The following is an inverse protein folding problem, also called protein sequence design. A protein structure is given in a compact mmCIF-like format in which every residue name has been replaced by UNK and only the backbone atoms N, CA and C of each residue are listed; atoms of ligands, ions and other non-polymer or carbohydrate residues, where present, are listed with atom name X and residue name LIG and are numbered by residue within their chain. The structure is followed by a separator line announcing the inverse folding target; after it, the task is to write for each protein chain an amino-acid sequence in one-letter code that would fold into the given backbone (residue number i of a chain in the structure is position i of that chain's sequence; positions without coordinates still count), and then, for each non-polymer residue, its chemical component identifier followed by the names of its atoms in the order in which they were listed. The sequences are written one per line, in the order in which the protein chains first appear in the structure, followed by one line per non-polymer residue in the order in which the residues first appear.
data_IF_411506530263
#
_entry.id   IF_411506530263
#
_cell.length_a   1.000
_cell.length_b   1.000
_cell.length_c   1.000
_cell.angle_alpha   90.00
_cell.angle_beta   90.00
_cell.angle_gamma   90.00
#
_symmetry.space_group_name_H-M   'P 1'
#
loop_
_entity.id
_entity.type
_entity.pdbx_description
1 polymer ?
#
# COMPACT_ATOMS: atom_id res chain seq x y z
N UNK A 1 -10.68 -17.09 13.40
CA UNK A 1 -9.83 -16.60 14.08
C UNK A 1 -10.08 -16.39 15.40
N UNK A 2 -10.68 -15.12 15.68
CA UNK A 2 -11.54 -14.96 16.78
C UNK A 2 -11.61 -16.17 17.67
N UNK A 3 -12.37 -17.01 17.31
CA UNK A 3 -12.37 -18.42 17.99
C UNK A 3 -11.28 -19.25 18.24
N UNK A 4 -10.44 -19.20 17.38
CA UNK A 4 -9.14 -19.89 17.53
C UNK A 4 -8.25 -19.17 18.63
N UNK A 5 -8.14 -18.04 18.58
CA UNK A 5 -7.37 -17.22 20.39
C UNK A 5 -8.50 -16.63 20.62
N UNK A 6 -9.23 -17.60 20.91
CA UNK A 6 -10.28 -17.24 22.42
C UNK A 6 -10.58 -16.14 22.74
N UNK A 7 -10.22 -14.46 21.51
CA UNK A 7 -10.67 -13.25 21.90
C UNK A 7 -12.11 -12.95 22.15
N UNK A 8 -12.05 -11.94 22.50
CA UNK A 8 -13.35 -11.38 23.15
C UNK A 8 -13.46 -10.35 21.23
N UNK A 9 -14.10 -11.08 20.76
CA UNK A 9 -14.56 -10.16 19.23
C UNK A 9 -15.60 -9.29 18.76
N UNK A 10 -15.05 -8.11 18.72
CA UNK A 10 -16.31 -7.10 18.19
C UNK A 10 -15.75 -6.69 16.82
N UNK A 11 -17.49 -6.34 16.30
CA UNK A 11 -17.61 -6.06 14.80
C UNK A 11 -18.64 -4.91 14.84
N UNK A 12 -17.89 -4.25 13.59
CA UNK A 12 -18.59 -3.13 13.12
C UNK A 12 -18.84 -3.43 11.87
N UNK A 13 -20.06 -2.83 11.45
CA UNK A 13 -20.75 -2.59 10.03
C UNK A 13 -20.74 -1.17 9.83
N UNK A 14 -20.21 -0.83 8.83
CA UNK A 14 -19.99 0.57 8.65
C UNK A 14 -21.13 0.43 7.51
N UNK A 15 -22.24 1.84 7.56
CA UNK A 15 -23.07 2.35 7.07
C UNK A 15 -22.40 3.67 5.68
N UNK A 16 -22.84 3.69 4.93
CA UNK A 16 -22.32 4.86 3.98
C UNK A 16 -22.74 5.96 4.08
N UNK A 17 -24.13 6.00 4.72
CA UNK A 17 -24.41 6.96 5.59
C UNK A 17 -24.10 8.09 6.43
N UNK A 18 -23.52 7.25 7.54
CA UNK A 18 -22.89 7.25 8.78
C UNK A 18 -21.53 8.03 8.41
N UNK A 19 -20.64 7.63 6.99
CA UNK A 19 -19.35 7.80 6.52
C UNK A 19 -19.61 9.23 6.20
N UNK A 20 -20.70 9.68 5.64
CA UNK A 20 -21.04 10.78 4.56
C UNK A 20 -21.21 12.33 5.61
N UNK A 21 -21.88 11.59 7.01
CA UNK A 21 -21.53 12.23 8.28
C UNK A 21 -20.54 12.63 9.01
N UNK A 22 -19.74 11.55 9.09
CA UNK A 22 -18.48 12.00 9.56
C UNK A 22 -17.10 12.17 8.75
N UNK A 23 -17.46 12.84 7.63
CA UNK A 23 -16.53 12.78 6.47
C UNK A 23 -15.49 13.72 6.89
N UNK A 24 -16.48 15.31 6.80
CA UNK A 24 -15.35 16.42 7.97
C UNK A 24 -14.61 15.87 9.06
N UNK A 25 -15.23 15.57 9.77
CA UNK A 25 -14.34 14.92 11.18
C UNK A 25 -12.88 13.66 10.89
N UNK A 26 -13.38 13.03 9.86
CA UNK A 26 -12.39 12.21 9.33
C UNK A 26 -11.17 12.92 8.62
N UNK A 27 -11.16 14.06 7.50
CA UNK A 27 -10.73 14.83 6.72
C UNK A 27 -9.60 15.81 7.70
N UNK A 28 -10.42 16.47 8.45
CA UNK A 28 -9.72 17.31 9.91
C UNK A 28 -8.79 16.42 10.79
N UNK A 29 -9.11 14.86 11.07
CA UNK A 29 -8.12 13.93 11.71
C UNK A 29 -7.12 13.96 11.06
N UNK A 30 -7.28 14.00 9.42
CA UNK A 30 -6.08 13.73 8.80
C UNK A 30 -4.98 14.48 8.76
N UNK A 31 -5.57 15.92 9.08
CA UNK A 31 -4.20 17.35 8.89
C UNK A 31 -3.40 17.04 7.70
N UNK A 32 -4.13 16.55 6.81
CA UNK A 32 -3.13 16.39 5.35
C UNK A 32 -3.77 15.60 4.48
N UNK A 33 -3.37 16.25 3.29
CA UNK A 33 -4.80 15.70 2.06
C UNK A 33 -3.67 14.37 1.22
N UNK A 34 -4.30 13.65 2.43
CA UNK A 34 -3.89 12.39 2.41
C UNK A 34 -5.06 11.20 1.47
N UNK A 35 -4.84 11.00 0.56
CA UNK A 35 -6.22 10.14 -0.21
C UNK A 35 -6.04 8.98 -0.13
N UNK A 36 -5.89 8.58 0.90
CA UNK A 36 -6.00 6.54 1.23
C UNK A 36 -7.83 6.56 1.59
N UNK A 37 -8.35 6.36 1.03
CA UNK A 37 -10.02 5.50 1.40
C UNK A 37 -9.86 4.28 2.49
N UNK A 38 -8.72 3.89 3.01
CA UNK A 38 -8.53 3.07 4.49
C UNK A 38 -8.52 3.66 5.50
N UNK A 39 -8.37 5.24 5.64
CA UNK A 39 -9.03 6.07 6.75
C UNK A 39 -9.77 6.09 7.19
N UNK A 40 -10.97 5.83 6.71
CA UNK A 40 -12.63 5.36 6.71
C UNK A 40 -12.74 4.20 7.72
N UNK A 41 -12.24 3.34 7.33
CA UNK A 41 -12.21 2.15 8.28
C UNK A 41 -11.18 2.40 9.27
N UNK A 42 -10.01 2.78 9.46
CA UNK A 42 -9.21 2.96 10.45
C UNK A 42 -10.02 4.35 11.76
N UNK A 43 -10.62 5.03 11.12
CA UNK A 43 -11.02 6.02 12.16
C UNK A 43 -12.20 5.19 13.43
N UNK A 44 -13.31 5.01 12.14
CA UNK A 44 -14.41 3.55 12.99
C UNK A 44 -13.79 2.97 13.95
N UNK A 45 -12.70 1.89 13.41
CA UNK A 45 -12.15 0.65 14.04
C UNK A 45 -11.25 1.63 14.89
N UNK A 46 -10.72 2.16 15.15
CA UNK A 46 -10.16 2.88 16.46
C UNK A 46 -11.70 3.59 16.80
N UNK A 47 -12.38 3.72 17.03
CA UNK A 47 -13.17 4.66 18.06
C UNK A 47 -13.98 3.28 18.45
N UNK A 48 -14.32 1.75 18.01
CA UNK A 48 -14.81 0.95 18.17
C UNK A 48 -14.01 0.53 19.35
N UNK A 49 -12.53 0.29 18.92
CA UNK A 49 -11.20 0.03 19.46
C UNK A 49 -11.14 0.80 21.22
N UNK A 50 -11.46 2.32 20.90
CA UNK A 50 -11.11 3.12 22.15
C UNK A 50 -12.21 2.93 23.36
N UNK A 51 -13.38 2.44 23.03
CA UNK A 51 -14.53 2.09 23.93
C UNK A 51 -13.74 0.65 24.90
N UNK A 52 -13.06 0.14 24.64
CA UNK A 52 -12.82 -1.08 25.38
C UNK A 52 -11.11 -0.72 26.19
N UNK A 53 -10.05 -0.19 25.10
CA UNK A 53 -8.90 -0.27 25.35
C UNK A 53 -8.44 0.79 24.98
N UNK A 54 -6.96 1.09 26.06
CA UNK A 54 -6.26 2.51 25.46
C UNK A 54 -5.19 2.58 24.43
N UNK A 55 -4.51 0.75 24.18
CA UNK A 55 -3.32 0.57 23.69
C UNK A 55 -3.94 -0.57 22.43
N UNK A 56 -4.07 -0.75 21.10
CA UNK A 56 -4.46 -1.97 20.34
C UNK A 56 -2.81 -2.11 19.60
N UNK A 57 -2.54 -3.08 18.68
CA UNK A 57 -1.38 -3.76 18.30
C UNK A 57 -1.74 -4.15 16.56
N UNK A 58 -1.16 -3.68 15.57
CA UNK A 58 -1.81 -3.59 14.31
C UNK A 58 -0.50 -4.28 13.70
N UNK A 59 -1.08 -4.94 12.14
CA UNK A 59 -0.49 -5.55 11.27
C UNK A 59 0.36 -4.37 10.28
N UNK A 60 0.36 -3.03 10.55
CA UNK A 60 1.02 -2.22 9.48
C UNK A 60 2.25 -2.81 9.56
N UNK A 61 3.44 -2.48 8.64
CA UNK A 61 4.87 -2.68 8.41
C UNK A 61 4.97 -4.34 7.78
N UNK A 62 3.94 -5.18 7.87
CA UNK A 62 4.26 -6.55 7.07
C UNK A 62 4.23 -7.06 5.94
N UNK A 63 4.00 -5.94 4.92
CA UNK A 63 3.48 -6.08 3.81
C UNK A 63 4.72 -5.34 3.11
N UNK A 64 5.62 -4.23 3.89
CA UNK A 64 6.59 -3.50 3.70
C UNK A 64 7.82 -4.47 3.91
N UNK A 65 7.95 -5.19 5.03
CA UNK A 65 9.20 -6.26 5.98
C UNK A 65 9.24 -6.97 4.90
N UNK A 66 8.39 -8.34 5.02
CA UNK A 66 8.09 -9.37 4.35
C UNK A 66 7.83 -9.66 3.00
N UNK A 67 7.22 -8.41 2.26
CA UNK A 67 6.77 -8.41 0.79
C UNK A 67 5.38 -9.31 0.40
N UNK A 68 4.28 -8.28 1.10
CA UNK A 68 2.96 -8.97 1.09
C UNK A 68 2.56 -8.51 -0.37
N UNK A 69 2.93 -7.75 -1.10
CA UNK A 69 1.71 -6.87 -1.94
C UNK A 69 1.99 -7.47 -3.91
N UNK A 70 0.78 -7.60 -4.00
CA UNK A 70 1.02 -8.35 -5.51
C UNK A 70 1.57 -7.39 -6.59
N UNK A 71 1.58 -5.94 -6.00
CA UNK A 71 2.61 -5.04 -6.96
C UNK A 71 4.30 -5.50 -6.55
N UNK A 72 4.43 -5.22 -6.04
CA UNK A 72 5.72 -5.92 -5.49
C UNK A 72 6.22 -6.96 -6.42
N UNK A 73 5.55 -7.93 -6.17
CA UNK A 73 5.95 -9.34 -7.10
C UNK A 73 5.69 -9.04 -8.18
N UNK A 74 4.79 -8.19 -9.17
CA UNK A 74 4.46 -7.40 -10.28
C UNK A 74 6.05 -6.68 -10.65
N UNK A 75 6.66 -5.88 -10.41
CA UNK A 75 7.52 -5.38 -10.51
C UNK A 75 8.70 -6.07 -10.43
N UNK A 76 9.39 -6.76 -9.38
CA UNK A 76 10.27 -7.76 -9.50
C UNK A 76 9.94 -8.96 -10.50
N UNK A 77 8.98 -8.89 -11.45
CA UNK A 77 8.71 -10.44 -12.63
C UNK A 77 9.58 -9.38 -13.67
N UNK A 78 8.89 -7.82 -13.94
CA UNK A 78 9.40 -7.07 -14.89
C UNK A 78 10.58 -6.77 -14.77
N UNK A 79 11.50 -6.77 -13.55
CA UNK A 79 12.48 -6.03 -13.14
C UNK A 79 13.60 -7.46 -14.06
N UNK A 80 13.21 -9.20 -13.65
CA UNK A 80 13.71 -9.94 -13.92
C UNK A 80 13.74 -10.45 -15.38
N UNK A 81 13.15 -9.85 -16.20
CA UNK A 81 12.84 -9.54 -17.83
C UNK A 81 14.11 -9.21 -18.56
N UNK A 82 14.93 -7.95 -17.70
CA UNK A 82 16.02 -7.17 -18.34
C UNK A 82 15.56 -6.56 -19.15
N UNK A 83 16.13 -5.63 -19.79
CA UNK A 83 16.24 -4.69 -20.86
C UNK A 83 15.28 -4.85 -22.07
N UNK A 84 16.14 -6.44 -22.64
CA UNK A 84 15.81 -6.77 -23.96
C UNK A 84 14.64 -7.63 -23.70
N UNK A 85 14.33 -8.21 -22.75
CA UNK A 85 12.86 -8.97 -22.25
C UNK A 85 11.98 -7.81 -22.29
N UNK A 86 11.84 -6.65 -21.52
CA UNK A 86 10.92 -5.78 -21.61
C UNK A 86 10.34 -5.13 -22.91
N UNK A 87 11.86 -5.01 -23.35
CA UNK A 87 11.44 -4.47 -24.81
C UNK A 87 10.48 -5.17 -25.94
N UNK A 88 10.68 -6.54 -26.02
CA UNK A 88 10.32 -7.48 -26.84
C UNK A 88 9.25 -7.72 -26.15
N UNK A 89 8.76 -8.15 -25.23
CA UNK A 89 7.39 -8.72 -24.44
C UNK A 89 6.19 -7.76 -25.32
N UNK A 90 5.79 -6.80 -25.41
CA UNK A 90 4.68 -6.25 -26.13
C UNK A 90 5.04 -7.20 -27.31
N UNK A 91 5.59 -7.24 -28.33
CA UNK A 91 5.72 -7.57 -29.23
C UNK A 91 5.40 -9.16 -29.55
N UNK A 92 5.92 -10.11 -28.43
CA UNK A 92 5.64 -11.06 -28.22
C UNK A 92 4.10 -11.38 -27.32
N UNK A 93 3.61 -10.54 -27.04
CA UNK A 93 1.88 -10.57 -26.49
C UNK A 93 0.90 -10.82 -27.90
N UNK A 94 2.15 -9.80 -28.67
CA UNK A 94 0.53 -8.91 -30.10
C UNK A 94 1.27 -10.49 -31.05
N UNK A 95 2.17 -11.27 -31.03
CA UNK A 95 2.11 -12.46 -31.90
C UNK A 95 1.68 -13.17 -31.41
N UNK A 96 1.37 -13.80 -29.94
CA UNK A 96 0.28 -14.36 -29.51
C UNK A 96 -1.09 -13.87 -29.50
N UNK A 97 -1.21 -13.13 -30.06
CA UNK A 97 -2.99 -12.73 -30.47
C UNK A 97 -3.11 -12.24 -29.11
N UNK A 98 -2.26 -11.92 -28.35
CA UNK A 98 -2.63 -11.07 -27.06
C UNK A 98 -2.44 -9.55 -26.94
N UNK A 99 -3.87 -8.38 -26.40
CA UNK A 99 -2.86 -7.48 -26.73
C UNK A 99 -2.95 -6.62 -25.18
N UNK A 100 -1.18 -5.88 -25.41
CA UNK A 100 -1.17 -5.74 -23.53
C UNK A 100 -1.78 -4.50 -23.67
N UNK A 101 -2.04 -4.78 -22.23
CA UNK A 101 -2.42 -2.93 -22.11
C UNK A 101 -1.65 -2.13 -21.85
N UNK A 102 -2.32 -0.86 -22.09
CA UNK A 102 -1.44 0.69 -21.83
C UNK A 102 -0.66 0.79 -20.46
N UNK A 103 -1.66 0.57 -19.79
CA UNK A 103 -0.53 0.06 -17.96
C UNK A 103 0.61 -1.15 -18.65
N UNK A 104 0.29 -1.67 -18.77
CA UNK A 104 1.55 -2.69 -19.24
C UNK A 104 2.54 -2.47 -19.74
N UNK A 105 2.38 -1.65 -21.05
CA UNK A 105 3.55 -1.16 -22.25
C UNK A 105 4.14 -0.17 -21.74
N UNK A 106 3.32 1.22 -20.49
CA UNK A 106 3.88 2.26 -19.60
C UNK A 106 4.79 1.83 -19.30
N UNK A 107 4.60 0.67 -18.27
CA UNK A 107 5.09 -0.26 -17.01
C UNK A 107 6.80 -0.64 -17.11
N UNK A 108 6.33 -0.91 -18.83
CA UNK A 108 7.97 -1.63 -19.41
C UNK A 108 8.70 -0.77 -20.04
N UNK A 109 8.28 0.10 -20.32
CA UNK A 109 9.14 1.59 -20.80
C UNK A 109 9.83 2.32 -19.73
N UNK A 110 8.75 2.23 -18.74
CA UNK A 110 9.73 3.05 -17.03
C UNK A 110 10.82 2.41 -16.97
N UNK A 111 11.84 3.54 -16.28
CA UNK A 111 12.38 2.62 -15.58
C UNK A 111 12.39 1.86 -14.63
N UNK A 112 13.14 1.11 -14.39
CA UNK A 112 12.98 -0.02 -12.86
C UNK A 112 12.33 0.46 -11.64
N UNK A 113 13.36 1.99 -11.52
CA UNK A 113 13.22 3.09 -10.31
C UNK A 113 11.76 2.77 -9.27
N UNK A 114 12.27 3.88 -9.06
CA UNK A 114 10.90 4.80 -8.51
C UNK A 114 9.93 5.45 -9.21
N UNK A 115 10.29 5.45 -10.39
CA UNK A 115 8.64 5.92 -11.47
C UNK A 115 7.55 5.03 -11.75
N UNK A 116 8.42 3.67 -11.01
CA UNK A 116 7.00 2.11 -11.22
C UNK A 116 6.34 2.50 -9.68
N UNK A 117 6.81 3.20 -8.33
CA UNK A 117 6.18 2.95 -7.64
C UNK A 117 5.42 3.81 -7.30
N UNK A 118 6.15 5.10 -7.61
CA UNK A 118 5.17 6.38 -7.64
C UNK A 118 3.91 6.21 -8.81
N UNK A 119 3.99 5.67 -9.89
CA UNK A 119 2.63 5.19 -10.64
C UNK A 119 1.67 4.06 -10.24
N UNK A 120 2.10 3.15 -9.49
CA UNK A 120 1.16 2.64 -8.46
C UNK A 120 0.51 3.70 -7.54
N UNK A 121 0.96 4.87 -6.85
CA UNK A 121 0.06 5.48 -5.99
C UNK A 121 -0.43 6.72 -6.73
N UNK A 122 0.22 7.20 -7.94
CA UNK A 122 -0.42 8.28 -8.74
C UNK A 122 -1.73 7.85 -9.21
N UNK A 123 -2.16 8.42 -9.05
CA UNK A 123 -3.70 9.12 -9.24
C UNK A 123 -4.21 10.03 -11.17
N UNK A 124 -3.50 11.02 -10.84
CA UNK A 124 -3.36 12.05 -11.81
C UNK A 124 -2.17 11.82 -12.15
N UNK A 125 -2.00 12.29 -13.77
CA UNK A 125 -1.14 12.87 -13.93
C UNK A 125 -0.66 14.06 -14.26
N UNK A 126 0.82 14.86 -14.80
CA UNK A 126 1.39 15.69 -14.65
C UNK A 126 0.03 16.84 -15.66
N UNK A 127 -0.02 16.84 -16.41
CA UNK A 127 -0.65 16.88 -17.72
C UNK A 127 -2.62 16.95 -16.94
N UNK A 128 -3.06 16.14 -16.30
CA UNK A 128 -4.00 15.95 -16.22
C UNK A 128 -4.30 16.85 -14.64
N UNK A 129 -3.22 17.24 -13.74
CA UNK A 129 -3.41 18.02 -12.44
C UNK A 129 -3.18 19.25 -13.07
N UNK A 130 -2.26 19.19 -14.19
CA UNK A 130 -2.30 21.12 -14.80
C UNK A 130 -3.87 21.02 -15.89
N UNK A 131 -4.49 20.26 -16.49
CA UNK A 131 -6.14 20.37 -16.56
C UNK A 131 -6.74 20.66 -15.71
N UNK A 132 -6.79 20.33 -14.42
CA UNK A 132 -8.27 20.20 -13.39
C UNK A 132 -7.50 21.61 -12.45
N UNK A 133 -6.12 21.85 -12.45
CA UNK A 133 -5.67 23.19 -11.87
C UNK A 133 -6.14 24.72 -12.32
N UNK A 134 -6.29 25.39 -11.58
CA UNK A 134 -6.61 27.29 -12.08
C UNK A 134 -5.29 27.50 -12.44
N UNK A 135 -4.22 27.06 -12.21
CA UNK A 135 -2.67 27.58 -12.42
C UNK A 135 -2.28 25.82 -12.82
N UNK A 136 -0.98 25.92 -13.53
CA UNK A 136 -0.05 25.12 -13.63
C UNK A 136 0.43 24.66 -12.16
N UNK A 137 0.22 23.77 -11.41
CA UNK A 137 1.16 23.49 -10.12
C UNK A 137 2.46 22.61 -9.60
N UNK A 138 2.21 21.86 -11.05
CA UNK A 138 4.24 21.08 -11.00
C UNK A 138 4.10 20.73 -12.44
N UNK A 139 5.13 20.66 -12.97
CA UNK A 139 6.16 19.60 -14.27
C UNK A 139 6.23 18.12 -13.36
N UNK A 140 6.01 17.16 -14.00
CA UNK A 140 6.52 15.78 -13.97
C UNK A 140 7.84 15.59 -13.31
N UNK A 141 8.80 16.38 -13.65
CA UNK A 141 10.10 16.35 -13.21
C UNK A 141 9.77 17.35 -11.66
N UNK A 142 9.84 17.98 -11.24
CA UNK A 142 9.24 18.40 -10.33
C UNK A 142 8.55 17.65 -9.41
N UNK A 143 7.39 16.98 -9.57
CA UNK A 143 6.92 15.95 -8.94
C UNK A 143 7.52 14.80 -8.61
N UNK A 144 9.12 14.20 -9.39
CA UNK A 144 9.58 13.19 -9.15
C UNK A 144 10.50 13.40 -8.06
N UNK A 145 11.06 14.77 -8.38
CA UNK A 145 12.57 14.93 -7.82
C UNK A 145 12.76 15.00 -6.27
N UNK A 146 11.45 14.82 -5.36
CA UNK A 146 11.84 14.94 -4.16
C UNK A 146 11.91 12.95 -3.65
N UNK A 147 11.98 12.68 -4.49
CA UNK A 147 12.27 11.06 -4.64
C UNK A 147 13.53 10.52 -5.31
N UNK A 148 14.09 11.60 -6.03
CA UNK A 148 15.01 11.05 -6.88
C UNK A 148 16.72 10.58 -6.03
N UNK A 149 16.77 11.58 -4.64
CA UNK A 149 17.91 10.83 -3.91
C UNK A 149 16.76 9.63 -3.79
N UNK A 150 15.93 8.86 -2.86
CA UNK A 150 15.70 7.61 -2.22
C UNK A 150 16.15 6.73 -3.51
N UNK A 151 15.87 7.17 -4.91
CA UNK A 151 16.03 6.20 -6.17
C UNK A 151 17.23 5.63 -6.18
N UNK A 152 18.43 6.44 -5.58
CA UNK A 152 20.04 6.83 -6.03
C UNK A 152 20.04 5.25 -4.57
N UNK A 153 19.84 5.50 -3.43
CA UNK A 153 19.47 4.26 -1.90
C UNK A 153 18.79 3.03 -3.21
N UNK A 154 17.72 2.98 -3.64
CA UNK A 154 16.81 1.82 -4.17
C UNK A 154 18.08 1.32 -4.92
N UNK A 155 18.54 1.62 -6.32
CA UNK A 155 19.07 1.27 -7.16
C UNK A 155 20.43 0.12 -6.94
N UNK A 156 21.15 0.53 -5.95
CA UNK A 156 22.04 0.01 -5.38
C UNK A 156 21.42 -1.75 -5.05
N UNK A 157 20.60 -1.66 -4.14
CA UNK A 157 19.49 -2.68 -4.04
C UNK A 157 18.63 -3.89 -4.67
N UNK A 158 17.97 -3.10 -6.00
CA UNK A 158 17.60 -4.04 -6.91
C UNK A 158 18.48 -4.23 -7.93
N UNK A 159 19.70 -3.78 -8.30
CA UNK A 159 20.92 -4.43 -8.73
C UNK A 159 21.43 -6.13 -7.84
N UNK A 160 21.22 -6.36 -7.21
CA UNK A 160 22.25 -6.86 -5.95
C UNK A 160 20.76 -7.85 -6.03
N UNK A 161 19.24 -7.73 -5.59
CA UNK A 161 18.12 -8.07 -4.55
C UNK A 161 17.36 -7.52 -5.73
N UNK A 162 16.52 -7.51 -6.36
CA UNK A 162 15.02 -7.49 -7.04
C UNK A 162 13.81 -6.80 -5.99
N UNK A 163 13.96 -7.88 -5.25
CA UNK A 163 12.77 -8.15 -4.31
C UNK A 163 12.93 -7.12 -3.41
N UNK A 164 14.18 -7.10 -2.30
CA UNK A 164 14.60 -6.15 -1.59
C UNK A 164 14.81 -4.88 -1.51
N UNK A 165 15.56 -4.73 -3.06
CA UNK A 165 14.73 -3.20 -3.67
C UNK A 165 13.88 -3.19 -3.44
N UNK A 166 12.86 -3.69 -4.43
CA UNK A 166 11.16 -3.18 -4.46
C UNK A 166 11.13 -2.93 -2.43
N UNK A 167 11.27 -3.89 -1.41
CA UNK A 167 10.83 -3.61 -0.49
C UNK A 167 11.30 -2.54 0.56
N UNK A 168 12.52 -2.21 -0.04
CA UNK A 168 13.33 -0.97 0.42
C UNK A 168 13.07 0.31 0.48
N UNK A 169 12.23 0.80 -1.08
CA UNK A 169 11.13 1.94 -1.83
C UNK A 169 9.95 1.13 -0.48
N UNK A 170 9.06 0.22 -0.67
CA UNK A 170 8.00 0.77 0.15
C UNK A 170 8.29 1.36 1.82
N UNK A 171 9.15 1.31 2.43
CA UNK A 171 9.72 0.94 3.68
C UNK A 171 10.16 2.48 3.83
N UNK A 172 10.88 3.41 2.43
CA UNK A 172 11.30 5.00 2.02
C UNK A 172 9.86 5.77 1.89
N UNK A 173 9.22 5.41 1.49
CA UNK A 173 8.32 5.86 0.72
C UNK A 173 6.34 5.92 1.18
N UNK A 174 6.27 4.53 1.14
CA UNK A 174 4.97 4.37 1.34
C UNK A 174 4.65 4.03 2.87
N UNK A 175 5.42 3.88 3.29
CA UNK A 175 5.04 3.04 4.76
C UNK A 175 4.78 4.70 6.08
N UNK A 176 6.22 5.91 5.85
CA UNK A 176 6.44 6.82 6.26
C UNK A 176 5.16 7.97 5.44
N UNK A 177 5.02 7.79 4.21
CA UNK A 177 4.03 8.98 3.74
C UNK A 177 2.52 8.79 3.35
N UNK A 178 2.33 7.64 3.55
CA UNK A 178 0.62 6.84 3.52
C UNK A 178 0.17 6.27 4.68
N UNK A 179 1.20 4.98 4.97
CA UNK A 179 0.33 4.16 5.90
C UNK A 179 0.47 4.72 7.50
N UNK A 180 1.44 4.47 7.85
CA UNK A 180 1.68 5.06 9.12
C UNK A 180 1.27 6.43 9.95
N UNK A 181 1.37 7.48 9.55
CA UNK A 181 0.81 8.90 9.52
C UNK A 181 -1.08 8.55 9.69
N UNK A 182 -1.40 7.79 8.63
CA UNK A 182 -2.77 7.43 8.41
C UNK A 182 -3.72 6.59 9.90
N UNK A 183 -2.65 5.83 9.91
CA UNK A 183 -2.96 4.85 11.53
C UNK A 183 -2.85 5.91 12.62
N UNK A 184 -1.88 6.47 12.74
CA UNK A 184 -1.65 7.57 14.19
C UNK A 184 -2.18 8.50 13.80
N UNK A 185 -2.85 9.05 12.64
CA UNK A 185 -3.54 10.16 13.27
C UNK A 185 -5.34 9.45 13.16
N UNK A 186 -5.53 8.43 12.23
CA UNK A 186 -6.50 8.13 12.73
C UNK A 186 -7.09 7.57 13.97
N UNK A 187 -5.90 6.98 14.91
CA UNK A 187 -5.87 6.15 15.97
C UNK A 187 -6.52 7.51 17.40
N UNK A 188 -5.49 8.36 17.24
CA UNK A 188 -5.11 9.68 17.48
C UNK A 188 -6.09 9.81 17.75
N UNK A 189 -7.03 10.79 17.20
CA UNK A 189 -8.18 11.50 17.03
C UNK A 189 -9.50 10.60 17.79
N UNK A 190 -9.07 9.29 18.69
CA UNK A 190 -9.94 8.56 19.33
C UNK A 190 -9.06 8.21 20.45
N UNK A 191 -7.94 9.22 20.54
CA UNK A 191 -7.02 8.56 21.75
C UNK A 191 -6.70 7.25 22.01
N UNK A 192 -6.59 6.33 21.00
CA UNK A 192 -6.19 5.29 20.80
C UNK A 192 -5.06 4.98 20.38
N UNK A 193 -3.36 4.34 21.14
CA UNK A 193 -2.49 4.03 21.03
C UNK A 193 -2.66 2.87 20.16
N UNK A 194 -1.84 3.08 19.05
CA UNK A 194 -1.91 1.73 18.07
C UNK A 194 -0.49 1.50 18.18
N UNK A 195 0.39 0.15 18.07
CA UNK A 195 1.77 -0.14 18.63
C UNK A 195 1.55 -0.66 17.00
N UNK A 196 2.85 -0.94 16.19
CA UNK A 196 3.49 -1.69 15.02
C UNK A 196 4.41 -3.00 15.24
N UNK A 197 4.07 -3.79 15.66
CA UNK A 197 5.32 -5.01 16.26
C UNK A 197 6.13 -5.45 15.05
N UNK A 198 5.32 -5.64 13.81
CA UNK A 198 6.40 -5.51 12.62
C UNK A 198 7.77 -4.86 12.24
N UNK A 199 7.53 -3.64 12.91
CA UNK A 199 8.55 -2.75 12.65
C UNK A 199 9.25 -2.47 14.12
N UNK A 200 9.15 -3.39 14.78
CA UNK A 200 10.19 -3.24 16.15
C UNK A 200 11.22 -3.49 15.35
N UNK A 201 12.24 -3.12 16.01
CA UNK A 201 13.82 -3.17 15.71
C UNK A 201 14.35 -4.45 15.53
N UNK A 202 14.40 -5.32 16.80
CA UNK A 202 14.41 -6.74 16.53
C UNK A 202 13.85 -7.54 15.41
N UNK A 203 12.62 -7.36 14.91
CA UNK A 203 12.32 -7.89 14.06
C UNK A 203 12.74 -7.22 12.26
N UNK A 204 13.38 -5.91 12.40
CA UNK A 204 13.81 -5.77 11.62
C UNK A 204 14.61 -5.70 10.98
N UNK A 205 16.15 -5.91 12.34
CA UNK A 205 17.48 -5.89 12.13
C UNK A 205 17.70 -7.42 11.34
N UNK A 206 16.65 -8.16 11.83
CA UNK A 206 16.76 -10.11 11.52
C UNK A 206 16.20 -10.18 10.44
N UNK A 207 15.27 -9.00 9.93
CA UNK A 207 14.29 -9.96 8.26
C UNK A 207 15.02 -8.99 6.97
N UNK A 208 15.65 -7.45 7.68
CA UNK A 208 16.16 -7.05 6.71
C UNK A 208 17.39 -7.14 5.72
N UNK A 209 18.84 -7.85 6.20
CA UNK A 209 19.78 -8.55 5.77
C UNK A 209 19.13 -9.68 5.03
N UNK A 210 18.29 -10.41 5.46
CA UNK A 210 18.19 -11.51 4.63
C UNK A 210 17.28 -11.54 2.92
N UNK A 211 18.45 -12.62 2.27
CA UNK A 211 17.88 -12.65 0.74
C UNK A 211 16.42 -12.72 0.59
N UNK A 212 15.96 -11.67 -0.52
CA UNK A 212 15.09 -11.54 -0.50
C UNK A 212 13.93 -12.56 -1.50
N UNK A 213 14.58 -13.58 -1.69
CA UNK A 213 14.37 -15.06 -1.51
C UNK A 213 13.35 -15.92 -0.73
N UNK A 214 13.93 -15.24 0.52
CA UNK A 214 13.35 -15.76 1.95
C UNK A 214 11.79 -14.57 2.37
N UNK A 215 11.64 -13.80 1.36
CA UNK A 215 10.49 -12.72 1.50
C UNK A 215 9.47 -12.60 0.53
N UNK A 216 9.52 -13.00 -0.60
CA UNK A 216 8.93 -13.18 -1.90
C UNK A 216 9.95 -13.51 -2.86
N UNK A 217 8.37 -14.78 -3.70
CA UNK A 217 9.03 -15.01 -4.71
C UNK A 217 7.56 -14.60 -6.00
N UNK A 218 7.85 -14.70 -7.38
CA UNK A 218 6.69 -14.24 -8.19
C UNK A 218 5.25 -14.82 -7.74
N UNK A 219 5.69 -16.25 -7.01
CA UNK A 219 4.39 -17.11 -7.09
C UNK A 219 4.13 -16.91 -5.28
N UNK A 220 4.75 -16.52 -4.31
CA UNK A 220 4.54 -16.63 -3.06
C UNK A 220 4.46 -15.17 -2.43
N UNK A 221 4.02 -14.82 -1.70
CA UNK A 221 4.22 -13.58 -0.98
C UNK A 221 4.50 -14.29 0.90
N UNK A 222 5.01 -13.07 1.72
CA UNK A 222 4.98 -13.41 3.12
C UNK A 222 5.87 -14.72 3.26
N UNK A 223 6.64 -14.99 2.41
CA UNK A 223 7.75 -16.26 2.61
C UNK A 223 7.54 -16.66 4.45
N UNK A 224 8.67 -16.21 4.70
CA UNK A 224 9.05 -16.73 6.08
C UNK A 224 8.16 -16.40 6.92
N UNK A 225 7.43 -15.05 6.31
CA UNK A 225 6.38 -14.94 7.65
C UNK A 225 4.59 -15.53 7.71
N UNK A 226 4.91 -16.27 6.63
CA UNK A 226 3.89 -17.60 6.29
C UNK A 226 4.28 -18.58 7.70
N UNK A 227 5.26 -18.92 7.58
CA UNK A 227 6.49 -20.08 8.20
C UNK A 227 6.50 -20.01 9.30
N UNK A 228 6.66 -18.95 9.71
CA UNK A 228 6.30 -18.62 11.20
C UNK A 228 5.22 -18.33 11.81
N UNK A 229 3.76 -18.41 10.91
CA UNK A 229 2.45 -17.80 11.54
C UNK A 229 1.88 -19.84 11.40
N UNK A 230 2.61 -20.49 10.12
CA UNK A 230 2.31 -22.11 10.48
C UNK A 230 3.05 -22.56 12.12
N UNK A 231 3.90 -22.36 12.82
CA UNK A 231 3.86 -22.62 14.51
C UNK A 231 2.93 -22.17 15.37
N UNK A 232 2.33 -21.60 15.23
CA UNK A 232 1.05 -20.53 16.52
C UNK A 232 -0.33 -20.64 16.03
N UNK A 233 -0.57 -20.35 14.40
CA UNK A 233 -2.22 -20.28 13.55
C UNK A 233 -2.53 -21.45 13.34
N UNK A 234 -3.60 -21.39 12.99
CA UNK A 234 -4.70 -22.30 12.47
C UNK A 234 -3.50 -22.58 10.72
N UNK A 235 -3.25 -23.80 10.52
CA UNK A 235 -2.76 -23.77 8.90
C UNK A 235 -3.90 -22.79 7.86
N UNK A 236 -5.03 -22.59 8.11
CA UNK A 236 -6.03 -21.83 7.63
C UNK A 236 -5.44 -20.37 7.29
N UNK A 237 -4.86 -20.02 8.16
CA UNK A 237 -4.21 -18.44 8.54
C UNK A 237 -2.93 -18.11 7.53
N UNK A 238 -1.88 -18.97 7.62
CA UNK A 238 -0.87 -19.12 6.99
C UNK A 238 -1.04 -19.24 5.31
N UNK A 239 -2.19 -20.30 4.57
CA UNK A 239 -1.93 -20.61 3.75
C UNK A 239 -3.41 -19.30 3.23
N UNK A 240 -3.71 -18.64 3.71
CA UNK A 240 -5.05 -17.18 3.29
C UNK A 240 -4.17 -16.54 2.23
N UNK A 241 -4.96 -16.05 1.47
CA UNK A 241 -4.44 -14.90 0.65
C UNK A 241 -4.51 -13.64 0.99
N UNK A 242 -3.38 -12.97 0.66
CA UNK A 242 -3.44 -12.03 1.19
C UNK A 242 -4.98 -10.98 0.55
N UNK A 243 -5.46 -10.16 1.41
CA UNK A 243 -6.77 -9.16 1.60
C UNK A 243 -6.28 -7.80 1.45
N UNK A 244 -6.55 -6.95 1.24
CA UNK A 244 -6.34 -5.44 1.54
C UNK A 244 -7.69 -4.90 2.29
N UNK A 245 -7.15 -4.04 2.82
CA UNK A 245 -8.06 -3.49 3.75
C UNK A 245 -8.96 -2.24 3.11
N UNK A 246 -9.87 -2.84 1.80
CA UNK A 246 -10.49 -2.17 1.27
C UNK A 246 -11.67 -1.74 1.45
N UNK A 247 -12.54 -0.41 1.26
CA UNK A 247 -13.72 -0.08 0.79
C UNK A 247 -14.28 0.15 -0.17
N UNK A 248 -15.30 0.02 -0.65
CA UNK A 248 -15.92 0.53 -1.70
C UNK A 248 -15.83 1.67 -2.63
N UNK A 249 -15.13 2.42 -1.80
CA UNK A 249 -14.90 3.83 -2.68
C UNK A 249 -15.52 4.54 -3.62
N UNK A 250 -15.07 3.94 -4.82
CA UNK A 250 -15.54 4.05 -6.00
C UNK A 250 -17.63 4.33 -6.49
N UNK A 251 -17.98 2.90 -5.56
CA UNK A 251 -19.35 3.12 -5.28
C UNK A 251 -20.22 4.12 -4.65
N UNK A 252 -19.76 4.29 -3.05
CA UNK A 252 -19.71 5.36 -2.15
C UNK A 252 -19.77 6.92 -2.79
N UNK A 253 -18.35 6.97 -3.71
CA UNK A 253 -18.42 8.22 -4.46
C UNK A 253 -19.56 8.74 -5.76
N UNK A 254 -20.11 7.29 -6.34
CA UNK A 254 -21.29 7.63 -7.22
C UNK A 254 -22.46 7.33 -6.80
N UNK A 255 -22.54 7.26 -5.88
CA UNK A 255 -23.77 7.27 -4.55
C UNK A 255 -23.74 7.93 -3.33
N UNK A 256 -24.29 6.92 -2.29
CA UNK A 256 -23.78 8.11 -0.81
C UNK A 256 -23.50 9.29 -0.84
N UNK A 257 -21.79 9.23 -1.09
CA UNK A 257 -21.06 10.38 -0.75
C UNK A 257 -21.22 11.29 -1.96
N UNK A 258 -22.29 11.12 -3.23
CA UNK A 258 -21.65 11.97 -4.07
C UNK A 258 -22.59 13.42 -3.67
N UNK A 259 -23.73 13.53 -3.07
CA UNK A 259 -23.98 14.86 -2.13
C UNK A 259 -22.89 15.58 -1.87
N UNK A 260 -22.05 15.31 -0.77
CA UNK A 260 -21.02 15.49 0.10
C UNK A 260 -19.73 15.73 -0.97
N UNK A 261 -19.54 15.41 -1.80
CA UNK A 261 -18.73 15.37 -2.81
C UNK A 261 -18.76 16.58 -3.55
N UNK A 262 -20.00 16.85 -4.02
CA UNK A 262 -20.66 18.06 -4.91
C UNK A 262 -20.29 19.23 -4.03
N UNK A 263 -20.49 19.34 -2.55
CA UNK A 263 -20.75 20.52 -2.21
C UNK A 263 -19.63 21.22 -1.66
N UNK A 264 -18.52 20.41 -2.21
CA UNK A 264 -16.86 20.82 -1.93
C UNK A 264 -16.05 20.88 -3.36
N UNK A 265 -16.67 20.73 -4.60
CA UNK A 265 -16.26 21.07 -5.53
C UNK A 265 -17.06 22.60 -6.07
#
# INVERSE_FOLDING_TARGET
MAGFLGSDHHELMMDPATVAGDLDRILDGLDAPLADPTTIPTWYMSQLARERVTVALSGEGADEIFGGYARQRYDVGIDRLGAAGRRLLPTVLRMAGRRPSDRLERRLRMTPRLERQLDWGRIFSADEIDDMAAAPLVSEEAMLRPYSELAARWLEYAVSDPVNGRLATDRETFLPGDLLPKVDRMSMAHSLEVRVPYLDNQVVDLVLPLPGSFKQSLRRDKILLRKAAEEDLPPSAAAREKRGFEVPIGAWLRGPLRPALLDRL
#
